data_IF_629497582247
#
_entry.id   IF_629497582247
#
_cell.length_a   1.000
_cell.length_b   1.000
_cell.length_c   1.000
_cell.angle_alpha   90.00
_cell.angle_beta   90.00
_cell.angle_gamma   90.00
#
_symmetry.space_group_name_H-M   'P 1'
#
loop_
_entity.id
_entity.type
_entity.pdbx_description
1 polymer ?
#
# COMPACT_ATOMS: atom_id res chain seq x y z
N UNK A 1 -10.12 -8.42 13.88
CA UNK A 1 -11.16 -8.67 12.91
C UNK A 1 -10.33 -7.54 11.98
N UNK A 2 -11.49 -6.53 12.31
CA UNK A 2 -10.70 -5.43 11.55
C UNK A 2 -9.81 -5.43 10.26
N UNK A 3 -8.15 -5.31 11.35
CA UNK A 3 -6.84 -5.32 10.54
C UNK A 3 -6.83 -6.22 9.65
N UNK A 4 -7.84 -7.75 9.67
CA UNK A 4 -8.17 -8.69 8.66
C UNK A 4 -8.73 -7.67 7.55
N UNK A 5 -9.98 -7.86 7.49
CA UNK A 5 -10.67 -7.41 6.69
C UNK A 5 -10.19 -6.23 5.80
N UNK A 6 -9.63 -5.42 6.47
CA UNK A 6 -7.98 -4.26 5.67
C UNK A 6 -7.31 -4.52 5.38
N UNK A 7 -6.84 -6.21 5.15
CA UNK A 7 -5.75 -6.58 4.28
C UNK A 7 -4.32 -5.75 5.02
N UNK A 8 -4.53 -5.82 6.62
CA UNK A 8 -3.08 -5.86 7.54
C UNK A 8 -2.49 -7.41 7.81
N UNK A 9 -1.00 -7.12 7.57
CA UNK A 9 -1.14 -8.60 8.15
C UNK A 9 -1.01 -8.50 9.27
N UNK A 10 -0.66 -10.46 9.89
CA UNK A 10 -1.26 -10.94 11.01
C UNK A 10 -0.36 -10.15 11.85
N UNK A 11 0.80 -10.45 11.57
CA UNK A 11 2.11 -9.06 12.51
C UNK A 11 2.14 -7.53 12.56
N UNK A 12 0.82 -6.93 11.94
CA UNK A 12 0.98 -5.64 12.14
C UNK A 12 0.26 -5.48 13.41
N UNK A 13 0.86 -4.32 14.40
CA UNK A 13 0.66 -4.48 15.41
C UNK A 13 0.18 -2.47 15.66
N UNK A 14 -1.03 -2.23 15.91
CA UNK A 14 -1.78 -1.02 16.20
C UNK A 14 -1.20 -0.33 17.53
N UNK A 15 -0.27 0.82 17.62
CA UNK A 15 -1.00 1.45 19.29
C UNK A 15 -1.54 2.33 19.32
N UNK A 16 -2.28 2.51 21.01
CA UNK A 16 -2.74 2.98 20.96
C UNK A 16 -4.15 2.95 22.25
N UNK A 17 -5.39 3.53 22.23
CA UNK A 17 -6.51 3.32 22.83
C UNK A 17 -7.33 2.63 21.64
N UNK A 18 -8.43 1.69 22.27
CA UNK A 18 -9.62 1.04 21.34
C UNK A 18 -9.96 1.74 20.24
N UNK A 19 -10.07 3.21 20.65
CA UNK A 19 -11.31 4.01 19.84
C UNK A 19 -10.36 4.75 18.78
N UNK A 20 -8.84 5.06 19.03
CA UNK A 20 -8.29 5.78 18.08
C UNK A 20 -7.71 4.42 17.03
N UNK A 21 -7.63 3.22 17.00
CA UNK A 21 -7.19 2.50 16.91
C UNK A 21 -8.22 1.86 15.62
N UNK A 22 -9.64 1.74 16.40
CA UNK A 22 -10.93 1.68 15.13
C UNK A 22 -10.76 2.64 14.41
N UNK A 23 -10.34 4.23 14.31
CA UNK A 23 -10.69 5.16 13.86
C UNK A 23 -8.85 5.25 12.86
N UNK A 24 -8.49 4.88 12.76
CA UNK A 24 -7.17 4.60 12.20
C UNK A 24 -7.28 3.49 11.13
N UNK A 25 -7.77 2.56 11.38
CA UNK A 25 -8.15 1.32 10.48
C UNK A 25 -9.68 1.41 9.14
N UNK A 26 -10.77 2.32 10.24
CA UNK A 26 -11.34 2.93 9.05
C UNK A 26 -11.33 4.14 8.30
N UNK A 27 -10.11 4.70 8.71
CA UNK A 27 -9.84 5.83 7.88
C UNK A 27 -8.28 5.25 6.72
N UNK A 28 -8.17 4.10 7.16
CA UNK A 28 -7.19 3.60 6.26
C UNK A 28 -7.73 3.08 4.67
N UNK A 29 -7.11 2.94 3.82
CA UNK A 29 -7.05 2.52 2.36
C UNK A 29 -6.92 0.65 2.30
N UNK A 30 -7.94 0.07 1.96
CA UNK A 30 -7.28 -1.49 2.22
C UNK A 30 -6.33 -1.24 1.83
N UNK A 31 -5.35 -2.95 2.37
CA UNK A 31 -4.06 -3.01 2.03
C UNK A 31 -3.30 -3.51 0.87
N UNK A 32 -4.56 -4.56 0.54
CA UNK A 32 -4.54 -4.96 -0.93
C UNK A 32 -4.48 -4.19 -2.17
N UNK A 33 -5.85 -3.54 -1.91
CA UNK A 33 -5.54 -2.01 -3.24
C UNK A 33 -4.61 -1.67 -3.07
N UNK A 34 -4.02 -0.86 -2.10
CA UNK A 34 -2.95 0.13 -2.29
C UNK A 34 -1.97 -0.82 -2.44
N UNK A 35 -1.68 -2.14 -2.35
CA UNK A 35 -0.82 -2.79 -2.76
C UNK A 35 -0.35 -3.03 -4.34
N UNK A 36 -1.81 -3.36 -4.80
CA UNK A 36 -2.01 -3.52 -6.10
C UNK A 36 -1.82 -2.25 -7.33
N UNK A 37 -2.41 -1.21 -6.74
CA UNK A 37 -1.67 0.42 -7.47
C UNK A 37 -0.45 0.24 -7.12
N UNK A 38 0.51 0.09 -6.18
CA UNK A 38 1.73 0.47 -6.02
C UNK A 38 2.86 -0.48 -6.89
N UNK A 39 1.77 -1.71 -7.25
CA UNK A 39 2.70 -3.11 -7.78
C UNK A 39 2.60 -2.14 -9.61
N UNK A 40 1.22 -2.00 -9.95
CA UNK A 40 1.01 -1.43 -11.21
C UNK A 40 1.87 -0.05 -11.60
N UNK A 41 1.84 0.84 -10.85
CA UNK A 41 2.84 2.44 -10.93
C UNK A 41 4.21 1.66 -11.04
N UNK A 42 4.79 0.82 -10.29
CA UNK A 42 6.02 0.52 -10.57
C UNK A 42 6.37 -0.22 -11.13
N UNK A 43 5.61 -0.68 -12.26
CA UNK A 43 5.83 -1.80 -13.61
C UNK A 43 6.13 -0.32 -14.96
N UNK A 44 4.85 0.53 -14.35
CA UNK A 44 4.81 1.89 -15.83
C UNK A 44 6.10 2.32 -15.46
N UNK A 45 6.70 2.67 -14.53
CA UNK A 45 7.65 3.80 -13.82
C UNK A 45 8.99 3.36 -14.41
N UNK A 46 8.82 1.86 -14.04
CA UNK A 46 10.35 0.86 -14.68
C UNK A 46 10.75 0.98 -16.22
N UNK A 47 9.26 1.27 -16.49
CA UNK A 47 9.37 1.13 -18.74
C UNK A 47 9.58 2.50 -18.84
N UNK A 48 9.11 3.52 -17.87
CA UNK A 48 9.41 4.82 -18.63
C UNK A 48 10.76 5.29 -18.28
N UNK A 49 11.52 4.80 -17.07
CA UNK A 49 12.62 4.80 -16.97
C UNK A 49 13.86 4.15 -18.23
N UNK A 50 13.31 3.19 -18.53
CA UNK A 50 14.12 2.51 -19.49
C UNK A 50 14.44 2.49 -20.48
N UNK A 51 13.07 3.19 -21.11
CA UNK A 51 12.87 4.16 -22.39
C UNK A 51 14.06 5.41 -22.24
N UNK A 52 13.61 6.53 -21.55
CA UNK A 52 14.86 7.45 -21.17
C UNK A 52 16.41 7.24 -20.84
N UNK A 53 16.08 5.64 -20.60
CA UNK A 53 17.70 5.79 -20.64
C UNK A 53 18.36 5.35 -22.00
N UNK A 54 17.65 4.96 -22.68
CA UNK A 54 18.00 4.44 -23.90
C UNK A 54 17.61 5.44 -25.12
N UNK A 55 17.33 6.50 -24.96
CA UNK A 55 17.23 7.97 -25.72
C UNK A 55 18.37 8.40 -25.38
N UNK A 56 19.03 7.98 -24.62
CA UNK A 56 20.67 9.13 -23.70
C UNK A 56 21.65 8.38 -24.07
N UNK A 57 21.47 7.30 -24.39
CA UNK A 57 22.85 6.34 -24.78
C UNK A 57 22.79 6.47 -26.55
#
# INVERSE_FOLDING_TARGET
ELKKIMGFPEDYVLIGTQADQKKFIGNAVEVTQARKNTEALCKVLKKLRLKKLKEIA
#
